data_IF_031344010891
#
_entry.id   IF_031344010891
#
_cell.length_a   1.000
_cell.length_b   1.000
_cell.length_c   1.000
_cell.angle_alpha   90.00
_cell.angle_beta   90.00
_cell.angle_gamma   90.00
#
_symmetry.space_group_name_H-M   'P 1'
#
loop_
_entity.id
_entity.type
_entity.pdbx_description
1 polymer ?
#
# COMPACT_ATOMS: atom_id res chain seq x y z
N UNK A 1 4.41 -11.34 -31.04
CA UNK A 1 4.94 -11.98 -29.78
C UNK A 1 3.49 -12.16 -28.86
N UNK A 2 3.26 -13.33 -28.96
CA UNK A 2 1.94 -13.33 -27.82
C UNK A 2 2.50 -13.49 -26.70
N UNK A 3 2.97 -12.44 -25.92
CA UNK A 3 3.36 -12.22 -24.49
C UNK A 3 1.73 -12.20 -23.45
N UNK A 4 1.61 -13.41 -22.22
CA UNK A 4 0.50 -12.93 -21.71
C UNK A 4 -0.18 -13.96 -21.42
N UNK A 5 -0.13 -14.90 -22.58
CA UNK A 5 -1.24 -15.91 -22.62
C UNK A 5 -1.58 -17.16 -22.10
N UNK A 6 0.05 -17.58 -22.03
CA UNK A 6 0.00 -19.14 -21.13
C UNK A 6 -0.09 -19.01 -19.27
N UNK A 7 -0.05 -17.45 -19.11
CA UNK A 7 -0.13 -17.30 -17.43
C UNK A 7 -1.03 -17.72 -16.64
N UNK A 8 -2.20 -17.38 -17.21
CA UNK A 8 -3.28 -17.51 -16.45
C UNK A 8 -3.64 -18.81 -16.32
N UNK A 9 -3.68 -19.53 -14.90
CA UNK A 9 -3.95 -20.81 -14.14
C UNK A 9 -4.86 -20.69 -13.18
N UNK A 10 -6.18 -21.65 -13.66
CA UNK A 10 -7.30 -21.68 -12.28
C UNK A 10 -7.13 -23.01 -11.62
N UNK A 11 -7.01 -22.29 -10.33
CA UNK A 11 -6.86 -23.36 -9.26
C UNK A 11 -8.00 -24.41 -9.18
N UNK A 12 -8.80 -24.26 -9.41
CA UNK A 12 -10.31 -25.18 -9.31
C UNK A 12 -11.22 -25.11 -7.98
N UNK A 13 -10.34 -23.93 -7.27
CA UNK A 13 -11.17 -23.65 -6.23
C UNK A 13 -12.48 -22.81 -6.25
N UNK A 14 -13.95 -22.86 -6.04
CA UNK A 14 -15.03 -22.08 -6.09
C UNK A 14 -14.92 -21.67 -7.74
N UNK A 15 -16.48 -20.76 -7.58
CA UNK A 15 -16.26 -19.77 -8.88
C UNK A 15 -15.47 -19.97 -9.88
N UNK A 16 -15.75 -20.12 -10.89
CA UNK A 16 -14.52 -20.11 -11.95
C UNK A 16 -14.20 -18.37 -12.29
N UNK A 17 -15.56 -17.54 -12.17
CA UNK A 17 -14.62 -16.22 -12.27
C UNK A 17 -13.74 -15.57 -11.19
N UNK A 18 -14.03 -16.21 -10.05
CA UNK A 18 -13.59 -15.52 -9.12
C UNK A 18 -11.45 -16.24 -8.84
N UNK A 19 -11.62 -17.85 -9.76
CA UNK A 19 -10.21 -18.19 -10.00
C UNK A 19 -9.95 -17.48 -10.81
N UNK A 20 -10.32 -16.71 -11.95
CA UNK A 20 -9.71 -15.90 -12.79
C UNK A 20 -9.11 -14.64 -12.40
N UNK A 21 -10.01 -14.30 -11.37
CA UNK A 21 -9.11 -13.03 -10.54
C UNK A 21 -8.54 -12.80 -10.02
N UNK A 22 -8.35 -14.45 -9.02
CA UNK A 22 -6.91 -14.60 -8.32
C UNK A 22 -6.02 -14.88 -9.21
N UNK A 23 -6.03 -15.55 -10.59
CA UNK A 23 -4.96 -15.42 -11.21
C UNK A 23 -4.29 -14.18 -11.31
N UNK A 24 -5.06 -13.58 -12.31
CA UNK A 24 -5.02 -12.27 -12.94
C UNK A 24 -4.39 -11.35 -11.73
N UNK A 25 -5.14 -11.39 -10.75
CA UNK A 25 -4.25 -10.43 -9.32
C UNK A 25 -3.17 -10.90 -8.39
N UNK A 26 -2.92 -12.72 -8.99
CA UNK A 26 -1.47 -13.14 -8.67
C UNK A 26 -0.37 -12.10 -9.81
N UNK A 27 -0.82 -13.16 -11.19
CA UNK A 27 0.08 -12.08 -11.97
C UNK A 27 0.65 -10.77 -11.77
N UNK A 28 -0.08 -9.91 -11.34
CA UNK A 28 0.30 -8.50 -11.23
C UNK A 28 0.50 -8.20 -9.66
N UNK A 29 0.30 -9.17 -8.67
CA UNK A 29 1.00 -9.19 -7.57
C UNK A 29 2.57 -9.23 -7.79
N UNK A 30 2.70 -10.63 -8.28
CA UNK A 30 4.09 -11.19 -8.33
C UNK A 30 5.04 -10.07 -9.63
N UNK A 31 4.40 -8.84 -9.81
CA UNK A 31 5.17 -7.93 -11.32
C UNK A 31 5.34 -9.16 -12.65
N UNK A 32 4.83 -10.01 -12.48
CA UNK A 32 4.95 -10.88 -13.75
C UNK A 32 4.05 -10.18 -15.26
N UNK A 33 3.06 -9.39 -14.37
CA UNK A 33 1.87 -8.37 -15.03
C UNK A 33 2.29 -6.99 -14.64
N UNK A 34 3.26 -6.27 -15.43
CA UNK A 34 3.63 -4.85 -14.56
C UNK A 34 2.96 -3.79 -15.55
N UNK A 35 2.28 -2.48 -14.51
CA UNK A 35 1.60 -1.91 -15.12
C UNK A 35 1.93 -1.54 -16.36
N UNK A 36 0.68 -1.29 -16.95
CA UNK A 36 0.76 -0.81 -18.15
C UNK A 36 0.69 -2.01 -19.14
N UNK A 37 1.07 -3.63 -18.80
CA UNK A 37 0.85 -4.82 -19.63
C UNK A 37 -0.76 -5.30 -20.40
N UNK A 38 -0.87 -5.28 -21.55
CA UNK A 38 -2.00 -5.27 -22.44
C UNK A 38 -2.40 -6.50 -22.17
N UNK A 39 -3.44 -6.93 -21.14
CA UNK A 39 -4.43 -8.15 -21.06
C UNK A 39 -4.65 -8.88 -23.01
N UNK A 40 -4.62 -10.08 -22.95
CA UNK A 40 -5.34 -10.82 -23.67
C UNK A 40 -7.15 -10.20 -23.70
N UNK A 41 -7.99 -10.48 -25.00
CA UNK A 41 -9.23 -9.52 -25.31
C UNK A 41 -10.21 -11.20 -24.18
N UNK A 42 -11.59 -10.71 -23.83
CA UNK A 42 -12.25 -10.95 -23.72
C UNK A 42 -12.31 -12.42 -24.27
N UNK A 43 -12.32 -12.26 -25.93
CA UNK A 43 -12.37 -13.69 -26.76
C UNK A 43 -11.40 -14.29 -26.60
N UNK A 44 -9.88 -14.06 -26.92
CA UNK A 44 -9.17 -15.27 -26.18
C UNK A 44 -8.63 -15.61 -25.47
N UNK A 45 -9.01 -14.70 -24.02
CA UNK A 45 -9.52 -15.49 -22.74
C UNK A 45 -10.51 -16.39 -22.76
N UNK A 46 -11.68 -16.14 -23.33
CA UNK A 46 -12.53 -17.57 -23.71
C UNK A 46 -12.36 -18.38 -23.93
N UNK A 47 -11.35 -18.45 -25.18
CA UNK A 47 -11.03 -19.48 -26.23
C UNK A 47 -9.86 -20.24 -25.39
N UNK A 48 -9.35 -19.71 -24.57
CA UNK A 48 -7.63 -20.45 -24.24
C UNK A 48 -8.25 -21.13 -22.87
N UNK A 49 -8.89 -20.83 -22.14
CA UNK A 49 -9.75 -21.33 -20.65
C UNK A 49 -10.86 -21.64 -21.12
N UNK A 50 -11.49 -22.39 -22.23
CA UNK A 50 -12.51 -22.96 -22.30
C UNK A 50 -13.71 -22.60 -21.66
N UNK A 51 -13.69 -21.07 -21.67
CA UNK A 51 -15.07 -20.58 -20.61
C UNK A 51 -15.58 -19.22 -21.23
N UNK A 52 -17.09 -19.67 -21.05
CA UNK A 52 -18.07 -18.74 -21.44
C UNK A 52 -17.61 -17.19 -21.08
N UNK A 53 -18.10 -16.26 -22.38
CA UNK A 53 -17.49 -14.39 -22.62
C UNK A 53 -18.00 -14.05 -21.54
N UNK A 54 -18.89 -14.28 -20.75
CA UNK A 54 -19.60 -13.77 -20.09
C UNK A 54 -18.62 -13.72 -18.43
N UNK A 55 -18.85 -14.65 -18.26
CA UNK A 55 -17.85 -15.16 -17.14
C UNK A 55 -16.40 -14.47 -16.94
N UNK A 56 -15.77 -14.19 -17.95
CA UNK A 56 -14.26 -13.57 -18.30
C UNK A 56 -15.02 -11.98 -18.11
N UNK A 57 -15.75 -11.58 -18.81
CA UNK A 57 -16.28 -10.34 -19.08
C UNK A 57 -16.48 -9.91 -17.31
N UNK A 58 -17.19 -10.90 -16.41
CA UNK A 58 -17.48 -10.84 -15.09
C UNK A 58 -16.18 -10.49 -14.22
N UNK A 59 -15.38 -11.27 -14.21
CA UNK A 59 -13.85 -11.44 -13.72
C UNK A 59 -13.23 -9.91 -13.88
N UNK A 60 -13.43 -9.28 -15.54
CA UNK A 60 -12.50 -8.55 -15.51
C UNK A 60 -12.97 -7.23 -15.53
N UNK A 61 -14.36 -6.94 -15.34
CA UNK A 61 -14.99 -5.84 -14.77
C UNK A 61 -15.08 -5.88 -13.14
N UNK A 62 -15.07 -6.43 -12.96
CA UNK A 62 -14.80 -6.86 -11.04
C UNK A 62 -13.34 -6.30 -11.07
N UNK A 63 -12.36 -7.09 -11.96
CA UNK A 63 -10.93 -6.46 -11.58
C UNK A 63 -10.78 -4.87 -11.78
N UNK A 64 -11.86 -4.62 -12.67
CA UNK A 64 -11.68 -2.71 -13.17
C UNK A 64 -12.25 -2.15 -11.96
N UNK A 65 -13.47 -2.76 -11.71
CA UNK A 65 -14.08 -1.74 -10.78
C UNK A 65 -12.83 -1.61 -9.06
N UNK A 66 -12.09 -3.27 -9.02
CA UNK A 66 -11.30 -3.12 -8.06
C UNK A 66 -9.92 -2.29 -7.88
N UNK A 67 -9.93 -1.81 -9.20
CA UNK A 67 -8.92 -0.65 -9.68
C UNK A 67 -7.62 -1.01 -10.21
N UNK A 68 -7.57 -2.64 -10.67
CA UNK A 68 -6.49 -3.50 -11.07
C UNK A 68 -5.95 -3.11 -12.25
N UNK A 69 -7.49 -3.40 -12.96
CA UNK A 69 -7.09 -3.11 -14.35
C UNK A 69 -7.90 -1.60 -14.83
N UNK A 70 -7.61 -1.59 -16.33
CA UNK A 70 -8.01 -0.26 -16.80
C UNK A 70 -8.88 -0.57 -18.36
N UNK A 71 -10.19 -0.41 -18.75
CA UNK A 71 -10.25 -0.36 -20.16
C UNK A 71 -10.30 0.96 -20.80
N UNK A 72 -9.32 0.73 -21.90
CA UNK A 72 -9.42 1.70 -22.70
C UNK A 72 -9.86 1.90 -24.07
N UNK A 73 -11.02 2.69 -24.20
CA UNK A 73 -11.45 2.64 -25.60
C UNK A 73 -11.13 2.02 -26.92
N UNK A 74 -11.33 1.12 -28.01
CA UNK A 74 -10.92 0.48 -28.81
C UNK A 74 -9.01 -0.20 -28.66
N UNK A 75 -8.53 -0.17 -27.58
CA UNK A 75 -7.48 0.05 -27.20
C UNK A 75 -7.23 -1.77 -26.22
N UNK A 76 -8.41 -2.00 -25.79
CA UNK A 76 -8.26 -3.16 -24.76
C UNK A 76 -8.71 -3.15 -23.43
N UNK A 77 -7.94 -4.10 -22.13
CA UNK A 77 -7.64 -4.22 -20.89
C UNK A 77 -5.80 -3.91 -20.67
N UNK A 78 -6.09 -3.20 -19.86
CA UNK A 78 -4.45 -3.68 -19.56
C UNK A 78 -4.49 -3.30 -17.83
N UNK A 79 -3.22 -3.80 -17.06
CA UNK A 79 -3.05 -3.57 -15.94
C UNK A 79 -3.07 -2.20 -15.79
N UNK A 80 -3.85 -1.66 -14.91
CA UNK A 80 -3.64 -0.39 -14.09
C UNK A 80 -2.35 0.08 -14.35
N UNK A 81 -1.97 1.25 -14.70
CA UNK A 81 -1.12 2.52 -13.72
C UNK A 81 -1.69 2.94 -12.93
N UNK A 82 -0.99 2.58 -11.49
CA UNK A 82 -1.59 3.11 -10.44
C UNK A 82 -1.65 4.64 -11.17
N UNK A 83 -2.84 5.35 -11.77
CA UNK A 83 -3.56 6.40 -11.71
C UNK A 83 -2.63 7.15 -10.76
N UNK A 84 -1.70 8.02 -11.01
CA UNK A 84 -1.33 8.56 -9.95
C UNK A 84 -2.27 9.95 -9.36
N UNK A 85 -2.67 9.23 -8.13
CA UNK A 85 -3.91 10.26 -7.69
C UNK A 85 -2.75 11.00 -6.42
N UNK A 86 -2.57 12.39 -6.93
CA UNK A 86 -1.63 13.54 -6.20
C UNK A 86 -0.66 12.86 -5.38
N UNK A 87 0.67 12.90 -6.03
CA UNK A 87 2.07 12.51 -5.26
C UNK A 87 2.05 12.77 -4.26
N UNK A 88 1.89 13.60 -3.51
CA UNK A 88 1.80 14.11 -2.30
C UNK A 88 1.62 12.52 -1.31
N UNK A 89 0.72 11.91 -1.76
CA UNK A 89 0.13 10.61 -0.89
C UNK A 89 0.62 9.41 -1.54
N UNK A 90 1.89 9.32 -2.57
CA UNK A 90 2.33 7.88 -2.52
C UNK A 90 2.68 7.54 -1.36
N UNK A 91 2.55 5.88 -1.32
CA UNK A 91 3.17 5.34 -0.19
C UNK A 91 4.99 5.50 -0.66
N UNK A 92 5.73 6.18 -0.22
CA UNK A 92 7.03 6.47 -0.29
C UNK A 92 8.09 5.41 0.86
N UNK A 93 8.90 4.62 0.09
CA UNK A 93 9.43 3.88 1.22
C UNK A 93 11.00 4.43 1.33
N UNK A 94 11.04 4.80 2.58
CA UNK A 94 11.99 5.83 2.81
C UNK A 94 13.47 5.16 2.66
N UNK A 95 13.59 4.08 2.48
CA UNK A 95 14.62 3.07 2.53
C UNK A 95 15.42 3.22 0.96
N UNK A 96 14.52 3.35 -0.06
CA UNK A 96 15.11 3.90 -1.09
C UNK A 96 14.87 5.52 -1.49
N UNK A 97 13.98 6.24 -1.37
CA UNK A 97 13.49 7.57 -1.34
C UNK A 97 14.74 8.59 -0.29
N UNK A 98 15.56 7.91 0.42
CA UNK A 98 16.64 8.65 1.05
C UNK A 98 17.86 8.56 0.28
N UNK A 99 18.66 7.16 0.21
CA UNK A 99 19.75 7.25 -1.19
C UNK A 99 19.09 7.94 -2.53
N UNK A 100 17.84 7.56 -2.97
CA UNK A 100 17.68 8.77 -4.41
C UNK A 100 18.00 10.07 -4.38
N UNK A 101 18.43 10.83 -3.40
CA UNK A 101 18.56 11.88 -3.06
C UNK A 101 20.06 12.01 -3.17
N UNK A 102 20.94 11.10 -2.62
CA UNK A 102 22.40 11.28 -2.14
C UNK A 102 22.80 11.42 -1.04
N UNK A 103 21.84 11.08 0.31
CA UNK A 103 21.84 10.92 1.11
C UNK A 103 21.87 9.35 1.88
N UNK A 104 22.52 9.36 3.12
CA UNK A 104 23.28 8.06 3.90
C UNK A 104 21.39 7.57 4.39
N UNK A 105 20.77 6.67 4.25
CA UNK A 105 19.83 6.09 5.11
C UNK A 105 20.57 5.42 6.44
N UNK A 106 19.51 5.87 7.48
CA UNK A 106 19.69 4.84 8.31
C UNK A 106 18.26 4.33 8.85
N UNK A 107 18.17 3.22 9.73
CA UNK A 107 16.71 2.16 10.43
C UNK A 107 17.40 2.30 11.63
N UNK A 108 16.39 2.02 12.66
CA UNK A 108 16.08 1.90 13.77
C UNK A 108 14.87 1.26 14.12
N UNK A 109 14.78 -0.43 14.67
CA UNK A 109 13.41 -0.62 15.42
C UNK A 109 13.48 -0.75 16.70
N UNK A 110 12.85 0.40 17.20
CA UNK A 110 12.62 0.34 18.77
C UNK A 110 12.07 -0.58 19.99
N UNK A 111 10.31 -0.87 18.78
CA UNK A 111 9.50 -1.63 19.60
C UNK A 111 9.06 -2.48 18.33
N UNK A 112 9.12 -3.94 18.03
CA UNK A 112 8.41 -5.11 17.22
C UNK A 112 7.74 -6.22 18.00
N UNK A 113 5.89 -5.70 18.61
CA UNK A 113 5.50 -6.99 19.70
C UNK A 113 4.45 -7.14 18.95
N UNK A 114 3.37 -8.08 19.53
CA UNK A 114 1.91 -8.72 19.38
C UNK A 114 1.76 -7.98 20.69
N UNK A 115 0.58 -6.91 20.68
CA UNK A 115 -0.41 -6.70 21.36
C UNK A 115 -1.68 -6.62 21.50
N UNK A 116 -2.69 -6.54 22.04
CA UNK A 116 -4.02 -6.74 21.69
C UNK A 116 -4.33 -4.97 21.15
N UNK A 117 -5.05 -4.95 20.93
CA UNK A 117 -5.58 -3.34 19.56
C UNK A 117 -5.74 -2.52 21.18
N UNK A 118 -5.15 -1.22 21.55
CA UNK A 118 -5.45 -0.39 22.25
C UNK A 118 -6.67 0.20 21.89
N UNK A 119 -8.10 0.96 22.75
CA UNK A 119 -8.91 1.08 22.15
C UNK A 119 -9.02 2.46 21.29
N UNK A 120 -8.33 3.25 21.04
CA UNK A 120 -7.83 4.16 20.31
C UNK A 120 -7.56 3.64 18.97
N UNK A 121 -6.73 2.81 18.72
CA UNK A 121 -6.02 2.32 17.78
C UNK A 121 -7.49 1.09 16.86
N UNK A 122 -8.25 0.10 17.92
CA UNK A 122 -9.03 -0.03 17.31
C UNK A 122 -9.93 0.64 16.85
N UNK A 123 -10.87 1.36 17.38
CA UNK A 123 -11.61 2.34 16.46
C UNK A 123 -11.07 2.81 15.35
N UNK A 124 -9.78 3.25 14.72
CA UNK A 124 -8.43 4.07 14.01
C UNK A 124 -8.96 2.55 13.09
N UNK A 125 -8.72 1.61 13.28
CA UNK A 125 -8.98 0.08 12.55
C UNK A 125 -10.19 -0.41 12.56
N UNK A 126 -11.24 0.23 12.76
CA UNK A 126 -12.64 -0.39 12.99
C UNK A 126 -12.59 -1.98 13.24
N UNK A 127 -11.81 -2.48 14.29
CA UNK A 127 -11.69 -3.59 14.80
C UNK A 127 -12.23 -3.50 16.10
N UNK A 128 -12.62 -5.25 16.06
CA UNK A 128 -13.17 -5.68 17.62
C UNK A 128 -11.89 -4.88 18.45
N UNK A 129 -12.61 -4.77 19.92
CA UNK A 129 -11.48 -4.58 20.93
C UNK A 129 -10.89 -6.22 21.22
N UNK A 130 -9.42 -5.79 21.59
CA UNK A 130 -8.69 -6.91 21.57
C UNK A 130 -8.20 -7.68 20.39
N UNK A 131 -8.37 -7.27 19.19
CA UNK A 131 -7.92 -7.82 18.14
C UNK A 131 -6.32 -7.69 18.09
N UNK A 132 -5.66 -8.72 17.80
CA UNK A 132 -4.07 -8.98 18.05
C UNK A 132 -3.65 -8.13 17.02
N UNK A 133 -2.42 -7.55 17.56
CA UNK A 133 -2.14 -6.28 16.17
C UNK A 133 -0.05 -6.57 16.24
N UNK A 134 0.56 -6.48 15.09
CA UNK A 134 1.55 -6.62 15.14
C UNK A 134 1.66 -4.74 15.17
N UNK A 135 2.20 -4.30 16.63
CA UNK A 135 2.89 -2.96 16.95
C UNK A 135 4.65 -2.73 16.82
N UNK A 136 5.03 -1.91 15.93
CA UNK A 136 6.02 -1.77 14.78
C UNK A 136 6.41 0.01 15.24
N UNK A 137 7.53 0.61 16.16
CA UNK A 137 8.01 1.29 16.16
C UNK A 137 9.55 1.61 15.46
N UNK A 138 9.49 2.94 14.40
CA UNK A 138 11.03 2.41 14.07
C UNK A 138 11.53 4.37 13.86
N UNK A 139 12.75 4.34 13.58
CA UNK A 139 13.05 5.83 13.03
C UNK A 139 13.99 5.90 11.94
N UNK A 140 13.67 6.54 11.23
CA UNK A 140 14.35 6.53 9.75
C UNK A 140 15.42 7.72 9.92
N UNK A 141 16.30 7.63 9.32
CA UNK A 141 17.51 8.85 9.54
C UNK A 141 18.15 9.33 7.73
N UNK A 142 18.12 10.46 7.94
CA UNK A 142 19.42 10.62 6.57
C UNK A 142 20.10 11.38 7.41
N UNK A 143 21.27 10.76 6.60
CA UNK A 143 23.20 11.86 7.48
C UNK A 143 23.04 11.72 8.74
N UNK A 144 22.43 10.78 9.54
CA UNK A 144 22.29 10.37 10.99
C UNK A 144 21.59 10.96 11.55
N UNK A 145 20.59 11.58 10.96
CA UNK A 145 19.83 12.92 11.26
C UNK A 145 18.19 12.05 11.58
N UNK A 146 17.49 12.05 12.41
CA UNK A 146 16.45 11.44 12.13
C UNK A 146 15.23 12.39 11.75
N UNK A 147 14.54 11.67 10.73
CA UNK A 147 13.68 12.69 9.42
C UNK A 147 12.28 12.20 9.45
N UNK A 148 12.30 10.64 10.12
CA UNK A 148 10.99 10.00 10.42
C UNK A 148 10.72 9.03 11.30
N UNK A 149 9.67 9.65 12.42
CA UNK A 149 9.27 8.01 13.37
C UNK A 149 8.35 7.61 13.15
N UNK A 150 8.35 6.42 12.80
CA UNK A 150 6.79 5.62 12.53
C UNK A 150 6.75 4.87 13.52
N UNK A 151 5.16 5.09 13.71
CA UNK A 151 4.20 4.04 14.63
C UNK A 151 3.26 2.83 13.00
N UNK A 152 3.39 2.10 13.64
CA UNK A 152 2.58 1.15 12.56
C UNK A 152 2.02 -0.25 13.57
N UNK A 153 0.93 -0.47 13.53
CA UNK A 153 -0.12 -1.33 14.17
C UNK A 153 -0.43 -2.35 12.91
N UNK A 154 -0.16 -3.89 12.62
CA UNK A 154 -0.58 -4.43 11.94
C UNK A 154 -1.66 -5.22 12.04
N UNK A 155 -2.50 -5.62 11.36
CA UNK A 155 -3.38 -6.73 11.83
C UNK A 155 -3.26 -8.08 11.47
N UNK A 156 -3.30 -8.43 12.42
CA UNK A 156 -2.60 -10.48 12.37
C UNK A 156 -3.51 -11.29 12.24
N UNK A 157 -4.77 -10.84 11.97
CA UNK A 157 -6.07 -11.57 11.28
C UNK A 157 -5.81 -11.46 9.68
N UNK A 158 -5.54 -10.59 9.04
CA UNK A 158 -5.45 -10.20 7.61
C UNK A 158 -3.95 -10.61 7.35
N UNK A 159 -2.76 -10.71 8.22
CA UNK A 159 -1.29 -10.33 7.81
C UNK A 159 -0.80 -11.15 8.83
N UNK A 160 -0.95 -12.44 8.87
CA UNK A 160 -0.57 -13.48 10.46
C UNK A 160 0.61 -13.38 10.46
N UNK A 161 1.65 -13.24 8.71
CA UNK A 161 2.90 -13.41 8.81
C UNK A 161 3.88 -11.70 9.24
N UNK A 162 2.94 -10.74 9.51
CA UNK A 162 3.66 -9.99 10.30
C UNK A 162 4.65 -10.18 11.24
N UNK A 163 3.67 -11.14 12.56
CA UNK A 163 4.08 -11.73 13.79
C UNK A 163 5.48 -12.56 13.60
N UNK A 164 5.88 -12.26 12.72
CA UNK A 164 7.22 -13.63 12.21
C UNK A 164 7.69 -12.65 11.60
N UNK A 165 7.53 -11.85 11.38
CA UNK A 165 8.43 -11.13 10.32
C UNK A 165 9.89 -9.78 11.19
N UNK A 166 10.67 -10.30 10.42
CA UNK A 166 11.99 -9.61 11.72
C UNK A 166 12.14 -8.07 10.65
N UNK A 167 11.46 -7.14 11.73
CA UNK A 167 11.34 -5.50 11.59
C UNK A 167 12.96 -4.99 11.78
N UNK A 168 13.55 -5.88 12.29
CA UNK A 168 15.01 -5.30 12.68
C UNK A 168 16.13 -4.69 11.72
N UNK A 169 15.88 -5.06 10.65
CA UNK A 169 16.48 -5.27 9.22
C UNK A 169 16.10 -4.60 8.40
N UNK A 170 14.32 -4.28 8.46
CA UNK A 170 13.56 -3.88 6.88
C UNK A 170 12.11 -3.14 7.95
N UNK A 171 12.14 -1.76 7.70
CA UNK A 171 11.13 -1.08 8.01
C UNK A 171 9.83 -1.83 7.54
N UNK A 172 8.71 -1.70 8.41
CA UNK A 172 7.49 -2.31 8.54
C UNK A 172 6.64 -1.39 6.84
N UNK A 173 7.11 -0.35 6.40
CA UNK A 173 6.77 0.21 4.90
C UNK A 173 7.26 -0.46 4.00
N UNK A 174 8.50 -1.15 4.13
CA UNK A 174 9.33 -1.67 2.72
C UNK A 174 8.69 -3.15 2.85
N UNK A 175 8.11 -3.67 3.88
CA UNK A 175 8.04 -4.80 4.08
C UNK A 175 6.73 -5.33 3.50
N UNK A 176 5.58 -4.40 3.90
CA UNK A 176 4.39 -4.25 3.67
C UNK A 176 4.25 -3.72 1.87
N UNK A 177 5.27 -3.18 1.10
CA UNK A 177 4.81 -3.00 -0.18
C UNK A 177 5.21 -4.24 -0.67
N UNK A 178 5.91 -5.37 -0.56
CA UNK A 178 6.16 -6.63 -0.68
C UNK A 178 5.12 -7.77 -0.02
N UNK A 179 4.36 -7.71 1.07
CA UNK A 179 3.76 -8.61 1.62
C UNK A 179 2.45 -8.78 1.76
N UNK A 180 2.03 -7.56 1.91
CA UNK A 180 0.65 -6.98 2.03
C UNK A 180 -0.30 -7.00 0.42
N UNK A 181 -1.58 -7.86 0.26
CA UNK A 181 -2.03 -7.25 -0.52
C UNK A 181 -2.96 -6.38 0.17
N UNK A 182 -2.64 -5.06 -0.40
CA UNK A 182 -3.73 -3.93 -0.07
C UNK A 182 -4.29 -3.34 -1.61
N UNK A 183 -5.70 -2.84 -1.32
CA UNK A 183 -6.59 -2.85 -2.68
C UNK A 183 -6.68 -0.75 -2.74
N UNK A 184 -6.43 -0.40 -1.81
CA UNK A 184 -6.52 0.97 -1.01
C UNK A 184 -5.90 1.47 0.07
N UNK A 185 -5.45 3.14 -0.17
CA UNK A 185 -4.61 3.68 0.88
C UNK A 185 -5.41 4.87 1.29
N UNK A 186 -5.89 5.45 2.60
CA UNK A 186 -5.88 6.60 3.10
C UNK A 186 -5.22 7.21 3.34
N UNK A 187 -5.03 8.91 3.54
CA UNK A 187 -3.93 9.54 3.81
C UNK A 187 -4.49 10.69 4.77
N UNK A 188 -4.12 11.13 5.86
CA UNK A 188 -4.76 12.19 6.33
C UNK A 188 -3.06 12.85 6.62
N UNK A 189 -3.05 14.05 6.81
CA UNK A 189 -1.86 15.04 6.87
C UNK A 189 -2.35 16.16 8.02
N UNK A 190 -1.27 16.11 8.46
CA UNK A 190 -2.04 16.71 9.70
C UNK A 190 -0.27 18.01 10.14
N UNK A 191 -0.73 18.75 11.18
CA UNK A 191 0.35 19.66 12.00
C UNK A 191 0.45 19.56 13.49
N UNK A 192 1.00 19.23 14.14
CA UNK A 192 1.55 19.47 15.45
C UNK A 192 2.11 20.10 16.55
N UNK A 193 2.26 20.35 17.15
CA UNK A 193 3.13 20.83 18.40
C UNK A 193 3.90 19.48 19.13
N UNK A 194 5.52 19.63 18.98
CA UNK A 194 6.29 18.77 19.42
C UNK A 194 5.81 18.28 21.29
N UNK A 195 4.95 17.30 21.23
CA UNK A 195 5.46 16.81 22.89
C UNK A 195 7.07 16.34 23.19
N UNK A 196 7.07 16.87 24.80
CA UNK A 196 8.41 16.55 25.22
C UNK A 196 9.08 14.82 24.67
N UNK A 197 8.15 14.16 25.11
CA UNK A 197 8.34 12.83 24.24
C UNK A 197 8.63 12.60 22.78
N UNK A 198 7.52 13.31 22.00
CA UNK A 198 7.85 13.35 20.78
C UNK A 198 9.55 13.88 19.98
N UNK A 199 9.40 15.46 21.20
CA UNK A 199 10.72 16.28 20.99
C UNK A 199 12.07 15.73 21.05
N UNK A 200 11.76 14.58 22.33
CA UNK A 200 13.22 14.03 22.56
C UNK A 200 13.55 12.51 21.50
N UNK A 201 12.64 11.70 20.71
CA UNK A 201 12.53 10.91 20.05
C UNK A 201 12.84 11.29 18.96
N UNK A 202 13.06 12.95 18.23
CA UNK A 202 12.94 13.15 16.99
C UNK A 202 14.12 14.07 17.28
N UNK A 203 14.77 14.24 18.05
CA UNK A 203 16.08 15.52 18.17
C UNK A 203 15.61 16.61 17.84
N UNK A 204 14.39 17.16 18.13
CA UNK A 204 13.59 18.57 18.27
C UNK A 204 13.30 19.33 19.31
N UNK A 205 12.89 20.50 19.38
CA UNK A 205 12.72 20.89 20.65
C UNK A 205 11.17 21.05 21.01
N UNK A 206 10.70 20.71 22.43
CA UNK A 206 9.30 20.54 22.42
C UNK A 206 8.54 21.99 22.10
N UNK A 207 7.66 21.64 21.46
CA UNK A 207 6.66 22.87 20.39
C UNK A 207 6.85 22.54 18.98
N UNK A 208 7.87 22.60 19.45
CA UNK A 208 8.41 22.32 17.44
C UNK A 208 7.40 21.58 16.63
N UNK A 209 7.63 22.81 15.24
CA UNK A 209 6.19 22.10 14.70
C UNK A 209 6.77 20.33 13.99
N UNK A 210 5.45 19.70 13.89
CA UNK A 210 5.64 18.12 13.53
C UNK A 210 4.53 18.06 12.35
N UNK A 211 4.91 17.37 10.79
CA UNK A 211 4.21 16.86 10.37
C UNK A 211 3.79 15.85 10.37
N UNK A 212 2.75 15.29 10.40
CA UNK A 212 1.97 13.75 11.03
C UNK A 212 1.14 13.25 9.70
N UNK A 213 1.86 12.61 9.15
CA UNK A 213 0.84 11.18 8.17
C UNK A 213 0.22 10.04 8.85
N UNK A 214 -1.21 10.35 8.70
CA UNK A 214 -1.65 8.90 9.51
C UNK A 214 -2.46 8.28 7.81
N UNK A 215 -1.96 7.20 7.86
CA UNK A 215 -2.36 6.22 6.97
C UNK A 215 -2.92 4.92 7.10
N UNK A 216 -3.96 4.33 6.89
CA UNK A 216 -4.68 3.57 6.56
C UNK A 216 -4.43 3.00 5.46
N UNK A 217 -4.18 1.59 5.54
CA UNK A 217 -4.32 0.75 4.18
C UNK A 217 -5.62 -0.39 4.59
N UNK A 218 -5.65 -0.82 2.85
CA UNK A 218 -7.23 -1.62 2.77
C UNK A 218 -7.25 -2.77 2.11
N UNK A 219 -7.78 -3.76 2.47
CA UNK A 219 -8.18 -4.80 1.39
C UNK A 219 -9.54 -5.01 1.40
N UNK A 220 -10.03 -4.61 0.54
CA UNK A 220 -12.02 -3.86 0.43
C UNK A 220 -12.01 -3.08 1.75
N UNK A 221 -13.17 -3.63 2.61
CA UNK A 221 -13.35 -2.60 3.73
C UNK A 221 -12.63 -2.93 4.75
N UNK A 222 -11.94 -3.86 4.94
CA UNK A 222 -10.68 -4.17 6.06
C UNK A 222 -9.67 -3.33 6.16
N UNK A 223 -9.54 -3.03 7.40
CA UNK A 223 -8.14 -2.14 7.46
C UNK A 223 -6.61 -3.14 8.26
N UNK A 224 -6.02 -3.33 7.18
CA UNK A 224 -4.78 -3.87 6.91
C UNK A 224 -4.15 -3.30 7.75
N UNK A 225 -3.62 -2.06 7.99
CA UNK A 225 -2.68 -1.18 9.03
C UNK A 225 -3.04 0.07 8.98
N UNK A 226 -2.48 0.86 10.11
CA UNK A 226 -2.55 1.65 10.67
C UNK A 226 -1.40 2.47 10.48
N UNK A 227 -0.56 3.31 10.47
CA UNK A 227 0.71 4.01 10.45
C UNK A 227 0.35 5.82 11.09
N UNK A 228 1.05 5.60 11.51
CA UNK A 228 1.51 7.71 12.38
C UNK A 228 2.76 7.83 11.75
N UNK A 229 3.03 8.27 10.48
CA UNK A 229 4.39 8.98 10.03
C UNK A 229 4.87 10.29 10.36
N UNK A 230 5.58 10.77 11.69
CA UNK A 230 5.67 11.69 12.55
C UNK A 230 7.25 12.75 12.15
N UNK A 231 7.29 13.38 11.33
CA UNK A 231 8.06 14.06 10.52
C UNK A 231 8.60 15.24 11.49
N UNK A 232 10.14 15.74 11.79
CA UNK A 232 10.32 16.88 11.74
C UNK A 232 9.77 18.25 11.30
N UNK A 233 9.06 18.78 11.10
CA UNK A 233 8.59 20.17 9.70
C UNK A 233 9.35 20.93 9.39
N UNK A 234 10.88 21.24 9.83
CA UNK A 234 12.27 21.89 9.40
C UNK A 234 12.95 20.86 8.82
N UNK A 235 12.47 19.37 8.43
CA UNK A 235 13.18 18.44 7.78
C UNK A 235 12.47 17.86 6.63
N UNK A 236 11.05 18.00 6.46
CA UNK A 236 9.96 17.24 6.00
C UNK A 236 9.49 18.19 4.60
N UNK A 237 9.19 17.99 3.93
CA UNK A 237 8.40 18.54 3.05
C UNK A 237 7.50 17.80 2.00
N UNK A 238 5.94 18.18 1.72
CA UNK A 238 5.61 17.47 0.89
C UNK A 238 5.13 18.46 -0.39
N UNK A 239 5.68 18.07 -1.81
CA UNK A 239 5.60 18.71 -3.00
C UNK A 239 4.73 18.06 -3.87
N UNK A 240 4.02 18.33 -4.23
CA UNK A 240 2.95 17.83 -5.65
C UNK A 240 2.84 18.74 -6.93
N UNK A 241 2.71 18.32 -7.80
CA UNK A 241 2.84 19.30 -9.57
C UNK A 241 1.59 18.63 -9.50
N UNK A 242 0.41 19.90 -9.93
CA UNK A 242 -0.57 19.68 -10.75
C UNK A 242 -0.44 20.12 -12.09
N UNK A 243 -1.34 19.84 -13.16
CA UNK A 243 -1.27 20.09 -14.54
C UNK A 243 -3.15 20.40 -14.78
N UNK A 244 -3.28 21.48 -15.28
CA UNK A 244 -4.87 21.53 -15.94
C UNK A 244 -5.02 20.69 -17.11
N UNK A 245 -5.75 19.57 -16.31
CA UNK A 245 -5.80 18.13 -17.17
C UNK A 245 -6.38 17.00 -16.34
N UNK A 246 -6.20 16.87 -15.30
CA UNK A 246 -6.58 16.12 -14.30
C UNK A 246 -8.05 16.76 -13.63
N UNK A 247 -8.81 16.44 -14.49
CA UNK A 247 -10.19 16.44 -14.24
C UNK A 247 -11.12 15.00 -13.82
N UNK A 248 -11.64 15.25 -12.73
CA UNK A 248 -12.29 13.83 -12.48
C UNK A 248 -13.56 13.47 -13.35
N UNK A 249 -13.53 12.54 -13.42
CA UNK A 249 -14.57 11.95 -14.83
C UNK A 249 -15.85 11.68 -13.81
N UNK A 250 -16.15 12.37 -12.96
CA UNK A 250 -17.49 12.11 -12.09
C UNK A 250 -18.28 14.06 -11.83
N UNK A 251 -18.24 14.19 -13.28
CA UNK A 251 -19.56 15.23 -12.98
C UNK A 251 -20.47 15.20 -14.44
#
# INVERSE_FOLDING_TARGET
>A
MRDGMGDIRLDGEGPVYDQIKRSISGLIRSGHWKPGHRLPSESELSENLSIARMTVNRALKELTEDGLLVRKRRAGTFVAQPDAPAAILQIVDMASAIPARGEVYGYRCEINETIPAPDTIARRMRLPFGTRLQHVECLHTADGKIVEYEQRWINLNLLPAAAKADFSQVGPGSWLLRAAPWTEAEHTVSAVNASPDQARRLGTATGDALLVLERRTFQGDDVVTYARLIHPGNRHSMTERFGPGARDPGS
#
